data_IF_877014641792
#
_entry.id   IF_877014641792
#
_cell.length_a   1.000
_cell.length_b   1.000
_cell.length_c   1.000
_cell.angle_alpha   90.00
_cell.angle_beta   90.00
_cell.angle_gamma   90.00
#
_symmetry.space_group_name_H-M   'P 1'
#
loop_
_entity.id
_entity.type
_entity.pdbx_description
1 polymer ?
#
# COMPACT_ATOMS: atom_id res chain seq x y z
N UNK A 1 -2.66 24.29 27.54
CA UNK A 1 -3.48 23.70 27.07
C UNK A 1 -4.11 24.43 26.42
N UNK A 2 -4.46 24.34 24.67
CA UNK A 2 -5.41 24.68 23.94
C UNK A 2 -7.02 24.21 24.75
N UNK A 3 -7.69 25.16 24.72
CA UNK A 3 -9.21 24.70 24.88
C UNK A 3 -10.08 23.84 23.90
N UNK A 4 -10.80 23.07 24.09
CA UNK A 4 -11.56 21.99 23.65
C UNK A 4 -12.15 22.80 22.03
N UNK A 5 -12.83 24.36 22.66
CA UNK A 5 -13.66 24.97 21.65
C UNK A 5 -12.87 25.51 20.30
N UNK A 6 -11.73 25.19 20.19
CA UNK A 6 -11.14 25.57 18.38
C UNK A 6 -10.73 23.93 17.89
N UNK A 7 -11.34 23.32 18.10
CA UNK A 7 -11.37 21.60 17.29
C UNK A 7 -12.69 22.07 16.36
N UNK A 8 -11.99 22.09 15.17
CA UNK A 8 -13.34 22.12 14.06
C UNK A 8 -14.03 20.79 14.31
N UNK A 9 -15.06 20.54 13.00
CA UNK A 9 -16.04 19.63 13.55
C UNK A 9 -15.48 18.24 13.46
N UNK A 10 -15.61 17.34 14.25
CA UNK A 10 -15.27 15.80 14.16
C UNK A 10 -15.81 14.90 12.90
N UNK A 11 -15.23 14.23 11.92
CA UNK A 11 -15.25 13.36 11.16
C UNK A 11 -15.59 12.51 11.90
N UNK A 12 -17.09 11.81 11.86
CA UNK A 12 -17.46 9.93 12.17
C UNK A 12 -16.75 9.40 11.43
N UNK A 13 -15.65 8.23 11.19
CA UNK A 13 -16.15 7.35 10.34
C UNK A 13 -16.70 6.62 10.70
N UNK A 14 -17.40 5.63 9.38
CA UNK A 14 -18.73 4.45 9.80
C UNK A 14 -17.56 2.97 9.24
N UNK A 15 -17.68 2.25 9.88
CA UNK A 15 -16.89 1.05 9.65
C UNK A 15 -17.92 0.18 8.14
N UNK A 16 -16.99 0.42 7.47
CA UNK A 16 -17.42 -0.49 5.71
C UNK A 16 -16.47 -1.28 5.29
N UNK A 17 -16.21 -2.57 6.26
CA UNK A 17 -15.12 -3.62 5.52
C UNK A 17 -15.14 -3.50 4.09
N UNK A 18 -13.36 -3.96 3.71
CA UNK A 18 -12.42 -3.52 4.76
C UNK A 18 -12.23 -1.60 5.07
N UNK A 19 -13.01 -1.38 4.36
CA UNK A 19 -12.74 0.49 4.78
C UNK A 19 -13.12 0.77 5.87
N UNK A 20 -12.94 2.43 5.79
CA UNK A 20 -14.28 3.20 6.86
C UNK A 20 -14.39 4.26 5.88
N UNK A 21 -15.25 4.20 6.30
CA UNK A 21 -16.55 5.12 5.27
C UNK A 21 -16.25 6.65 6.11
N UNK A 22 -16.55 7.82 4.78
CA UNK A 22 -16.87 9.31 5.40
C UNK A 22 -18.03 9.58 4.62
N UNK A 23 -19.21 9.57 4.87
CA UNK A 23 -20.88 9.46 4.23
C UNK A 23 -20.59 11.31 4.79
N UNK A 24 -21.36 11.44 3.66
CA UNK A 24 -21.63 13.33 3.61
C UNK A 24 -20.97 14.37 4.47
N UNK A 25 -19.90 14.15 4.70
CA UNK A 25 -18.48 15.06 5.26
C UNK A 25 -17.97 16.28 4.54
N UNK A 26 -17.90 17.72 4.37
CA UNK A 26 -16.92 18.73 4.09
C UNK A 26 -15.29 17.98 4.30
N UNK A 27 -15.01 17.26 4.99
CA UNK A 27 -13.50 16.71 5.19
C UNK A 27 -13.55 16.02 4.02
N UNK A 28 -14.73 15.18 3.75
CA UNK A 28 -14.00 13.94 2.55
C UNK A 28 -13.34 14.72 1.19
N UNK A 29 -13.62 15.75 0.01
CA UNK A 29 -13.02 16.61 -0.73
C UNK A 29 -11.86 16.67 -0.20
N UNK A 30 -11.31 16.82 0.79
CA UNK A 30 -10.30 17.40 1.20
C UNK A 30 -9.11 16.67 1.68
N UNK A 31 -9.47 15.31 1.84
CA UNK A 31 -8.66 14.06 2.38
C UNK A 31 -8.75 13.20 0.78
N UNK A 32 -9.74 13.44 -0.26
CA UNK A 32 -9.10 13.06 -1.41
C UNK A 32 -8.08 13.98 -2.05
N UNK A 33 -8.14 15.40 -2.20
CA UNK A 33 -7.12 16.15 -2.05
C UNK A 33 -6.02 15.84 -1.75
N UNK A 34 -5.99 15.46 -0.78
CA UNK A 34 -4.07 15.59 0.02
C UNK A 34 -3.70 13.85 -0.44
N UNK A 35 -5.41 12.96 -1.21
CA UNK A 35 -4.15 11.54 -1.58
C UNK A 35 -5.03 10.10 -1.01
N UNK A 36 -5.99 10.74 -0.19
CA UNK A 36 -6.74 9.77 1.07
C UNK A 36 -7.75 8.76 0.62
N UNK A 37 -7.89 8.13 0.64
CA UNK A 37 -9.29 6.90 0.21
C UNK A 37 -9.33 6.95 -1.41
N UNK A 38 -10.27 6.65 -1.42
CA UNK A 38 -11.03 6.38 -2.95
C UNK A 38 -12.61 6.66 -2.67
N UNK A 39 -13.05 7.43 -3.29
CA UNK A 39 -14.75 7.54 -3.66
C UNK A 39 -15.44 6.07 -4.02
N UNK A 40 -16.55 5.68 -3.52
CA UNK A 40 -17.22 4.80 -4.16
C UNK A 40 -18.79 5.83 -4.69
N UNK A 41 -19.18 5.18 -5.72
CA UNK A 41 -20.04 5.56 -6.77
C UNK A 41 -21.58 6.33 -6.16
N UNK A 42 -21.39 6.28 -4.36
CA UNK A 42 -22.43 6.62 -3.89
C UNK A 42 -22.21 8.14 -3.23
N UNK A 43 -21.13 8.64 -3.52
CA UNK A 43 -20.15 9.74 -3.14
C UNK A 43 -19.81 9.31 -1.67
N UNK A 44 -19.70 8.27 -1.65
CA UNK A 44 -18.96 8.01 0.09
C UNK A 44 -17.19 7.71 -0.05
N UNK A 45 -17.04 8.46 0.51
CA UNK A 45 -15.36 8.49 0.47
C UNK A 45 -14.61 7.34 1.47
N UNK A 46 -13.75 6.27 0.70
CA UNK A 46 -13.73 5.15 1.48
C UNK A 46 -12.25 4.94 1.97
N UNK A 47 -11.62 4.75 3.05
CA UNK A 47 -10.91 5.18 3.51
C UNK A 47 -10.21 3.83 4.53
N UNK A 48 -9.01 3.34 3.89
CA UNK A 48 -8.28 2.01 4.52
C UNK A 48 -7.75 2.74 6.12
N UNK A 49 -7.65 1.63 6.79
CA UNK A 49 -6.97 2.14 8.04
C UNK A 49 -5.56 2.26 8.07
N UNK A 50 -4.88 1.92 7.00
CA UNK A 50 -3.38 3.48 7.04
C UNK A 50 -4.16 4.42 6.59
N UNK A 51 -5.15 4.83 5.50
CA UNK A 51 -5.14 6.43 5.36
C UNK A 51 -5.34 6.98 6.78
N UNK A 52 -6.37 6.26 7.38
CA UNK A 52 -6.71 6.91 8.38
C UNK A 52 -5.69 7.45 9.71
N UNK A 53 -4.85 6.12 10.15
CA UNK A 53 -3.16 6.75 10.68
C UNK A 53 -2.89 8.42 10.15
N UNK A 54 -2.63 8.10 9.03
CA UNK A 54 -1.87 8.93 8.05
C UNK A 54 -2.57 10.30 7.82
N UNK A 55 -4.20 10.38 8.11
CA UNK A 55 -4.63 11.47 7.59
C UNK A 55 -4.81 12.27 9.20
N UNK A 56 -4.83 11.26 10.03
CA UNK A 56 -4.43 11.46 11.56
C UNK A 56 -3.40 12.80 11.80
N UNK A 57 -2.15 12.07 11.20
CA UNK A 57 -0.97 12.50 11.39
C UNK A 57 -1.03 14.31 10.54
N UNK A 58 -1.87 14.08 9.35
CA UNK A 58 -1.74 15.58 8.68
C UNK A 58 -3.28 16.30 9.51
N UNK A 59 -3.51 16.21 10.69
CA UNK A 59 -4.11 16.94 11.61
C UNK A 59 -5.74 16.64 10.72
N UNK A 60 -6.05 16.04 10.40
CA UNK A 60 -8.01 15.73 10.39
C UNK A 60 -8.09 15.09 11.74
N UNK A 61 -9.05 15.76 11.45
CA UNK A 61 -9.46 15.25 12.97
C UNK A 61 -11.29 14.17 12.78
N UNK A 62 -10.45 13.13 12.42
CA UNK A 62 -11.02 11.91 12.00
C UNK A 62 -11.21 11.02 13.82
N UNK A 63 -12.76 10.37 13.59
CA UNK A 63 -13.20 9.77 15.00
C UNK A 63 -13.26 8.26 14.61
N UNK A 64 -12.60 7.68 14.51
CA UNK A 64 -12.78 6.18 14.74
C UNK A 64 -13.80 5.24 15.50
N UNK A 65 -15.22 5.52 15.67
CA UNK A 65 -15.88 4.60 16.09
C UNK A 65 -15.71 3.27 16.86
N UNK A 66 -14.57 2.46 16.09
CA UNK A 66 -14.22 0.95 16.53
C UNK A 66 -12.66 0.96 17.62
N UNK A 67 -12.09 1.98 18.04
CA UNK A 67 -11.45 2.65 19.01
C UNK A 67 -12.11 1.71 20.46
N UNK A 68 -13.46 1.73 20.63
CA UNK A 68 -14.47 1.72 21.89
C UNK A 68 -15.35 0.73 22.34
N UNK A 69 -15.26 -0.20 21.09
CA UNK A 69 -15.93 -1.51 21.33
C UNK A 69 -15.84 -2.54 21.51
N UNK A 70 -15.64 -3.77 22.78
CA UNK A 70 -15.68 -4.67 23.10
C UNK A 70 -16.14 -5.79 21.97
N UNK A 71 -15.11 -6.72 21.53
CA UNK A 71 -15.21 -8.05 21.26
C UNK A 71 -15.92 -8.88 20.36
N UNK A 72 -15.68 -8.22 19.03
CA UNK A 72 -16.16 -8.67 17.52
C UNK A 72 -15.45 -8.79 16.47
N UNK A 73 -14.71 -7.32 16.38
CA UNK A 73 -13.80 -6.83 15.42
C UNK A 73 -12.55 -6.70 15.39
N UNK A 74 -12.04 -7.60 14.79
CA UNK A 74 -10.22 -7.17 14.42
C UNK A 74 -10.05 -6.77 13.51
N UNK A 75 -10.09 -5.07 13.22
CA UNK A 75 -9.58 -4.76 12.31
C UNK A 75 -7.89 -5.01 12.36
N UNK A 76 -7.44 -5.40 11.41
CA UNK A 76 -5.81 -5.30 11.19
C UNK A 76 -5.47 -3.77 11.07
N UNK A 77 -4.94 -3.61 12.34
CA UNK A 77 -4.18 -2.50 12.25
C UNK A 77 -2.88 -2.59 11.89
N UNK A 78 -2.38 -1.62 11.06
CA UNK A 78 -1.43 -1.90 9.70
C UNK A 78 -0.03 -1.56 10.98
N UNK A 79 0.66 -2.57 10.59
CA UNK A 79 1.86 -2.26 11.41
C UNK A 79 2.85 -1.54 11.43
N UNK A 80 3.68 -1.30 12.29
CA UNK A 80 4.91 -0.68 12.11
C UNK A 80 5.95 0.00 11.02
N UNK A 81 6.03 -1.30 10.39
CA UNK A 81 6.67 -1.51 8.96
C UNK A 81 5.66 -0.73 7.73
N UNK A 82 4.87 -1.35 7.98
CA UNK A 82 3.33 -0.68 7.22
C UNK A 82 3.18 0.72 7.25
N UNK A 83 3.25 1.19 8.13
CA UNK A 83 3.28 2.46 8.42
C UNK A 83 4.23 3.50 7.87
N UNK A 84 5.81 3.20 8.54
CA UNK A 84 6.80 3.57 7.78
C UNK A 84 6.70 3.63 6.25
N UNK A 85 6.68 2.69 6.16
CA UNK A 85 6.65 2.02 4.40
C UNK A 85 5.55 3.18 3.79
N UNK A 86 4.09 3.47 4.36
CA UNK A 86 3.59 4.18 3.63
C UNK A 86 4.24 5.74 4.39
N UNK A 87 4.28 6.56 4.90
CA UNK A 87 4.76 7.67 4.96
C UNK A 87 6.30 7.76 3.93
N UNK A 88 6.77 6.99 4.02
CA UNK A 88 8.24 6.72 3.05
C UNK A 88 7.86 6.90 1.58
N UNK A 89 6.68 6.20 1.10
CA UNK A 89 6.07 6.77 0.33
C UNK A 89 5.54 8.11 -0.15
N UNK A 90 4.72 8.32 0.87
CA UNK A 90 4.12 9.83 0.55
C UNK A 90 5.49 11.07 0.49
N UNK A 91 6.21 10.60 1.52
CA UNK A 91 7.32 11.86 1.82
C UNK A 91 8.06 12.39 0.57
N UNK A 92 8.38 11.00 -0.74
CA UNK A 92 8.65 11.11 -1.93
C UNK A 92 7.23 11.44 -2.87
N UNK A 93 6.60 12.16 -2.69
CA UNK A 93 5.47 12.62 -3.27
C UNK A 93 4.76 11.40 -4.10
N UNK A 94 4.64 10.48 -4.00
CA UNK A 94 4.08 9.27 -4.53
C UNK A 94 2.66 9.05 -3.46
N UNK A 95 1.52 8.47 -3.84
CA UNK A 95 0.50 8.02 -3.29
C UNK A 95 -0.02 6.23 -3.76
N UNK A 96 0.38 5.66 -2.71
CA UNK A 96 -0.16 4.27 -2.55
C UNK A 96 -1.47 4.42 -2.58
N UNK A 97 -1.85 3.04 -2.91
CA UNK A 97 -3.30 2.13 -2.92
C UNK A 97 -3.09 0.90 -2.83
N UNK A 98 -4.21 0.31 -2.05
CA UNK A 98 -4.18 -1.32 -1.87
C UNK A 98 -4.16 -1.70 -3.21
N UNK A 99 -3.23 -2.61 -3.42
CA UNK A 99 -2.80 -3.28 -4.41
C UNK A 99 -3.33 -4.78 -4.42
N UNK A 100 -4.28 -5.41 -3.55
CA UNK A 100 -4.04 -6.90 -3.33
C UNK A 100 -4.48 -7.57 -4.58
N UNK A 101 -5.48 -6.71 -5.62
CA UNK A 101 -6.36 -7.56 -6.85
C UNK A 101 -5.12 -7.63 -7.95
N UNK A 102 -3.87 -6.96 -8.02
CA UNK A 102 -2.64 -6.88 -8.29
C UNK A 102 -1.52 -7.89 -7.65
N UNK A 103 -1.77 -8.58 -7.21
CA UNK A 103 -0.78 -9.14 -5.99
C UNK A 103 0.57 -8.48 -5.07
N UNK A 104 -0.12 -7.65 -5.25
CA UNK A 104 1.12 -6.21 -4.61
C UNK A 104 0.48 -5.39 -3.19
N UNK A 105 1.62 -5.23 -2.47
CA UNK A 105 0.48 -4.29 -0.97
C UNK A 105 0.10 -3.24 -1.55
N UNK A 106 0.99 -2.16 -2.44
CA UNK A 106 0.21 -1.19 -3.14
C UNK A 106 0.29 -0.76 -4.55
N UNK A 107 -0.22 -0.22 -5.04
CA UNK A 107 -0.40 0.26 -6.62
C UNK A 107 0.38 1.83 -6.04
N UNK A 108 1.53 2.35 -7.00
CA UNK A 108 1.82 3.13 -6.35
C UNK A 108 1.42 4.32 -7.41
N UNK A 109 0.85 5.41 -6.99
CA UNK A 109 0.57 6.41 -8.09
C UNK A 109 1.52 7.81 -7.96
N UNK A 110 1.60 8.65 -9.14
CA UNK A 110 2.50 9.81 -9.18
C UNK A 110 1.43 11.21 -8.92
N UNK A 111 0.27 10.58 -8.87
CA UNK A 111 -0.80 12.07 -9.15
C UNK A 111 -1.34 11.72 -7.52
N UNK A 112 -2.18 12.51 -6.97
CA UNK A 112 -2.73 12.38 -5.47
C UNK A 112 -4.42 11.69 -5.66
N UNK A 113 -5.16 12.01 -7.05
CA UNK A 113 -6.30 11.83 -7.52
C UNK A 113 -6.27 10.90 -8.56
N UNK A 114 -6.07 9.37 -8.62
CA UNK A 114 -5.90 8.97 -10.15
C UNK A 114 -7.17 8.52 -11.26
N UNK A 115 -7.75 9.71 -11.10
CA UNK A 115 -9.01 9.53 -11.92
C UNK A 115 -8.73 9.24 -13.03
N UNK A 116 -7.85 8.80 -13.78
CA UNK A 116 -7.08 8.77 -15.01
C UNK A 116 -6.44 8.28 -14.83
N UNK A 117 -5.33 8.19 -13.99
CA UNK A 117 -4.02 8.02 -13.85
C UNK A 117 -3.62 6.64 -13.87
N UNK A 118 -2.21 6.03 -14.95
CA UNK A 118 -1.96 4.37 -14.46
C UNK A 118 -1.67 4.21 -13.55
N UNK A 119 -1.07 3.40 -12.46
CA UNK A 119 -0.15 3.35 -11.43
C UNK A 119 1.09 2.71 -11.90
N UNK A 120 2.44 3.50 -11.62
CA UNK A 120 3.66 3.36 -11.72
C UNK A 120 4.26 2.35 -11.59
N UNK A 121 4.00 2.29 -9.88
CA UNK A 121 4.95 0.93 -9.70
C UNK A 121 3.68 0.10 -8.99
N UNK A 122 4.26 -1.68 -9.34
CA UNK A 122 3.32 -2.34 -8.04
C UNK A 122 4.87 -2.26 -6.92
N UNK A 123 3.97 -2.29 -5.98
CA UNK A 123 4.76 -2.02 -4.43
C UNK A 123 4.83 -3.47 -3.61
N UNK A 124 5.59 -3.86 -3.28
CA UNK A 124 6.01 -5.15 -2.26
C UNK A 124 6.81 -4.31 -0.74
N UNK A 125 5.56 -4.64 0.22
CA UNK A 125 6.68 -4.68 1.79
C UNK A 125 6.93 -5.93 1.92
N UNK A 126 8.52 -6.14 1.92
CA UNK A 126 9.19 -7.01 2.44
C UNK A 126 9.34 -7.13 3.85
N UNK A 127 8.46 -8.04 4.75
CA UNK A 127 8.60 -8.07 6.07
C UNK A 127 9.46 -9.13 6.71
N UNK A 128 9.69 -10.21 5.75
CA UNK A 128 10.56 -11.29 6.04
C UNK A 128 11.87 -10.81 4.71
N UNK A 129 12.87 -12.16 5.05
CA UNK A 129 14.40 -12.10 4.75
C UNK A 129 13.54 -12.95 3.08
N UNK A 130 12.54 -13.32 3.26
CA UNK A 130 11.38 -14.77 2.44
C UNK A 130 11.10 -13.70 0.85
N UNK A 131 11.83 -13.54 -0.26
CA UNK A 131 11.28 -13.33 -1.47
C UNK A 131 10.27 -14.00 -2.57
N UNK A 132 9.94 -14.63 -1.79
CA UNK A 132 8.80 -15.96 -2.48
C UNK A 132 8.09 -14.98 -3.61
N UNK A 133 7.04 -14.01 -3.00
CA UNK A 133 6.40 -13.23 -3.74
C UNK A 133 7.22 -12.49 -5.04
N UNK A 134 8.09 -12.33 -5.48
CA UNK A 134 8.87 -11.15 -5.96
C UNK A 134 8.83 -12.07 -7.48
N UNK A 135 9.33 -12.64 -7.90
CA UNK A 135 8.73 -13.33 -9.41
C UNK A 135 7.49 -13.47 -9.40
N UNK A 136 6.30 -13.90 -8.88
CA UNK A 136 5.33 -14.09 -9.24
C UNK A 136 4.70 -12.01 -9.45
N UNK A 137 5.43 -11.27 -8.81
CA UNK A 137 5.03 -9.63 -8.63
C UNK A 137 5.93 -9.43 -9.97
N UNK A 138 7.14 -9.67 -10.42
CA UNK A 138 7.68 -9.05 -11.32
C UNK A 138 6.98 -9.97 -12.67
N UNK A 139 6.43 -10.99 -12.92
CA UNK A 139 5.65 -11.69 -14.14
C UNK A 139 4.38 -10.74 -14.61
N UNK A 140 4.00 -10.75 -12.95
CA UNK A 140 2.78 -9.69 -13.25
C UNK A 140 3.15 -8.22 -13.51
N UNK A 141 3.76 -7.46 -13.25
CA UNK A 141 4.65 -5.73 -13.60
C UNK A 141 4.67 -6.38 -14.99
N UNK A 142 5.11 -7.40 -15.61
CA UNK A 142 5.01 -7.64 -17.03
C UNK A 142 4.51 -7.44 -17.76
N UNK A 143 3.06 -7.81 -17.12
CA UNK A 143 1.71 -8.48 -18.21
C UNK A 143 1.28 -6.89 -18.13
N UNK A 144 1.24 -5.99 -16.98
CA UNK A 144 0.81 -4.61 -16.80
C UNK A 144 1.69 -3.69 -17.20
N UNK A 145 2.64 -3.71 -17.65
CA UNK A 145 3.77 -3.08 -18.17
C UNK A 145 4.01 -1.59 -17.03
N UNK A 146 4.11 -2.66 -15.98
CA UNK A 146 4.59 -1.62 -14.59
C UNK A 146 5.96 -2.14 -13.96
N UNK A 147 6.55 -0.74 -13.07
CA UNK A 147 7.50 -1.33 -12.66
C UNK A 147 7.64 -1.78 -11.81
N UNK A 148 8.64 -2.82 -10.79
CA UNK A 148 8.43 -3.37 -9.63
C UNK A 148 9.02 -2.56 -9.00
N UNK A 149 8.36 -2.04 -7.17
CA UNK A 149 9.16 -1.14 -7.10
C UNK A 149 8.93 -1.94 -4.90
N UNK A 150 10.33 -2.20 -4.69
CA UNK A 150 10.64 -3.08 -3.23
C UNK A 150 10.50 -1.91 -1.98
N UNK A 151 10.09 -2.20 -1.38
CA UNK A 151 9.61 -1.21 0.22
C UNK A 151 10.11 -2.19 1.32
N UNK A 152 11.75 -1.79 1.82
CA UNK A 152 12.08 -2.78 3.22
C UNK A 152 12.83 -1.80 4.10
N UNK A 153 13.36 -2.53 5.52
CA UNK A 153 13.87 -1.69 6.54
C UNK A 153 15.44 -1.99 6.30
N UNK A 154 15.93 -0.53 6.27
CA UNK A 154 17.16 -1.01 6.09
C UNK A 154 17.70 -0.46 7.63
N UNK A 155 18.36 -0.45 8.27
CA UNK A 155 18.19 -0.04 9.87
C UNK A 155 17.37 0.66 10.31
N UNK A 156 17.10 1.81 10.69
CA UNK A 156 15.67 2.60 10.95
C UNK A 156 15.07 3.57 10.13
N UNK A 157 15.21 3.40 8.38
CA UNK A 157 14.47 3.63 7.28
C UNK A 157 14.26 2.74 6.39
N UNK A 158 13.06 3.05 6.22
CA UNK A 158 12.70 2.67 4.63
C UNK A 158 13.11 3.29 3.36
N UNK A 159 14.10 1.99 2.69
CA UNK A 159 14.22 2.04 1.88
C UNK A 159 13.37 1.76 0.60
N UNK A 160 13.03 2.41 -0.62
CA UNK A 160 12.39 1.96 -1.89
C UNK A 160 13.22 2.35 -2.78
N UNK A 161 13.28 0.30 -3.23
CA UNK A 161 14.07 -0.12 -4.60
C UNK A 161 13.80 -0.55 -5.52
N UNK A 162 13.54 0.31 -7.08
CA UNK A 162 12.78 -0.34 -8.42
C UNK A 162 13.69 -1.70 -8.55
N UNK A 163 13.39 -2.92 -9.15
CA UNK A 163 13.45 -3.76 -9.47
C UNK A 163 13.57 -4.09 -11.27
N UNK A 164 14.70 -4.45 -11.51
CA UNK A 164 14.95 -4.02 -13.28
C UNK A 164 15.01 -5.46 -13.58
N UNK A 165 13.91 -5.97 -14.35
CA UNK A 165 14.57 -6.90 -15.14
C UNK A 165 15.18 -7.43 -15.84
N UNK A 166 16.45 -8.42 -15.84
CA UNK A 166 17.41 -8.57 -16.76
C UNK A 166 16.72 -9.29 -17.76
N UNK A 167 16.58 -9.56 -19.14
CA UNK A 167 16.53 -10.78 -20.08
C UNK A 167 18.29 -11.11 -19.89
N UNK A 168 17.92 -12.40 -20.02
CA UNK A 168 19.22 -13.10 -20.50
C UNK A 168 18.82 -13.25 -22.12
N UNK A 169 19.57 -12.61 -22.92
CA UNK A 169 19.40 -13.08 -24.27
C UNK A 169 20.44 -14.07 -24.66
N UNK A 170 20.26 -15.34 -24.75
CA UNK A 170 21.38 -16.00 -25.24
C UNK A 170 21.95 -15.62 -26.49
N UNK A 171 23.10 -16.21 -26.98
CA UNK A 171 23.75 -15.83 -28.20
C UNK A 171 23.19 -15.99 -29.60
N UNK A 172 21.83 -16.79 -29.31
CA UNK A 172 21.01 -17.47 -30.54
C UNK A 172 20.05 -16.15 -30.53
N UNK A 173 19.25 -14.66 -29.69
CA UNK A 173 18.40 -14.06 -29.94
C UNK A 173 17.43 -14.79 -29.71
N UNK A 174 17.38 -16.03 -29.09
CA UNK A 174 15.99 -16.63 -28.43
C UNK A 174 15.78 -16.00 -26.70
N UNK A 175 14.71 -15.75 -26.38
CA UNK A 175 14.48 -15.23 -25.00
C UNK A 175 13.69 -16.40 -23.98
N UNK A 176 14.72 -17.38 -23.13
CA UNK A 176 14.47 -18.40 -22.69
C UNK A 176 14.01 -17.64 -20.95
N UNK A 177 12.99 -18.07 -20.13
CA UNK A 177 13.11 -17.66 -18.77
C UNK A 177 14.13 -19.01 -18.10
N UNK A 178 14.73 -18.70 -17.84
CA UNK A 178 15.77 -19.34 -16.62
C UNK A 178 14.94 -20.10 -15.55
N UNK A 179 14.80 -21.21 -15.95
CA UNK A 179 14.15 -21.91 -14.41
C UNK A 179 14.68 -21.95 -13.15
N UNK A 180 13.91 -22.01 -12.04
CA UNK A 180 14.91 -21.80 -11.00
C UNK A 180 15.46 -22.85 -10.48
N UNK A 181 16.59 -23.09 -10.53
CA UNK A 181 17.41 -24.39 -9.95
C UNK A 181 16.68 -24.72 -8.69
N UNK A 182 16.34 -26.22 -8.93
CA UNK A 182 15.88 -26.80 -7.80
C UNK A 182 17.06 -27.67 -7.22
N UNK A 183 17.50 -26.98 -6.02
CA UNK A 183 18.25 -27.98 -5.10
C UNK A 183 18.03 -29.58 -5.08
N UNK A 184 18.84 -30.13 -5.47
CA UNK A 184 19.23 -31.59 -5.73
C UNK A 184 19.57 -32.19 -4.12
N UNK A 185 18.66 -33.05 -4.22
CA UNK A 185 18.66 -33.60 -2.99
C UNK A 185 20.04 -34.46 -3.18
N UNK A 186 20.67 -34.10 -2.09
CA UNK A 186 21.89 -35.02 -1.68
C UNK A 186 21.29 -36.37 -1.44
N UNK A 187 21.46 -37.30 -2.08
CA UNK A 187 21.23 -38.80 -1.37
C UNK A 187 22.17 -39.12 -0.28
N UNK A 188 21.48 -39.36 0.39
CA UNK A 188 21.84 -39.91 1.44
C UNK A 188 22.81 -41.10 1.22
N UNK A 189 23.86 -41.59 1.05
CA UNK A 189 24.20 -42.63 1.37
C UNK A 189 25.26 -42.77 2.41
N UNK A 190 24.25 -43.65 3.72
CA UNK A 190 24.47 -44.39 5.09
C UNK A 190 23.59 -45.57 5.56
#
# INVERSE_FOLDING_TARGET
MPSDSQRGPQAVLVARRPYLALEDHPLAPRLWAAGFGDWADDGILLLTPIDVVHATYQRFCLTCPLCYSDNSFSWVCPDELEISAYSAILDKGFYPRPGLAFGCDYLIYTTRTPDNSHAAYLLLILRDERCDRIPALCEQAARLRKQVLIAYLHGDAILLQPLELFKATDESGSTQLIPPRTPSSLASNS
#
